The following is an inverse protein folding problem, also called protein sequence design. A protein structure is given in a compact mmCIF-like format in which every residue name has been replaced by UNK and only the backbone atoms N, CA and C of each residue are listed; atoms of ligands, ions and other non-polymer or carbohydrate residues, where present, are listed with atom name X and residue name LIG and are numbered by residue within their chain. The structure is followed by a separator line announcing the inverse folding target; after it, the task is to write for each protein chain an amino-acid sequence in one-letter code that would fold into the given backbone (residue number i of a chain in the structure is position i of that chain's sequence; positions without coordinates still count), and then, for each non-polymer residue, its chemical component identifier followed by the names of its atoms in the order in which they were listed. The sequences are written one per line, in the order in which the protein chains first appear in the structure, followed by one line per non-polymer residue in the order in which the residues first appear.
data_IF_998365015879
#
_entry.id   IF_998365015879
#
_cell.length_a   1.000
_cell.length_b   1.000
_cell.length_c   1.000
_cell.angle_alpha   90.00
_cell.angle_beta   90.00
_cell.angle_gamma   90.00
#
_symmetry.space_group_name_H-M   'P 1'
#
loop_
_entity.id
_entity.type
_entity.pdbx_description
1 polymer ?
#
# COMPACT_ATOMS: atom_id res chain seq x y z
N UNK A 1 -3.05 32.34 -14.62
CA UNK A 1 -2.84 30.78 -13.50
C UNK A 1 -2.66 31.21 -12.09
N UNK A 2 -3.88 31.39 -11.61
CA UNK A 2 -4.01 30.66 -10.32
C UNK A 2 -3.00 29.60 -9.85
N UNK A 3 -1.88 29.49 -8.86
CA UNK A 3 -1.41 28.28 -8.79
C UNK A 3 -2.08 27.58 -7.76
N UNK A 4 -2.83 26.89 -7.59
CA UNK A 4 -3.47 25.68 -7.47
C UNK A 4 -2.55 25.07 -6.16
N UNK A 5 -2.84 25.25 -5.22
CA UNK A 5 -1.58 24.40 -3.90
C UNK A 5 -3.12 22.89 -3.19
N UNK A 6 -1.74 22.41 -3.09
CA UNK A 6 -2.13 20.81 -2.83
C UNK A 6 -3.18 20.43 -1.67
N UNK A 7 -4.37 20.09 -1.54
CA UNK A 7 -4.96 19.89 -0.59
C UNK A 7 -4.00 18.85 0.88
N UNK A 8 -4.46 19.02 1.97
CA UNK A 8 -3.82 18.24 3.05
C UNK A 8 -4.16 16.59 2.86
N UNK A 9 -5.41 16.91 2.23
CA UNK A 9 -5.57 14.88 2.30
C UNK A 9 -4.70 14.64 1.05
N UNK A 10 -4.27 14.87 -0.11
CA UNK A 10 -3.90 14.76 -1.38
C UNK A 10 -2.17 14.81 -0.78
N UNK A 11 -1.90 15.02 0.44
CA UNK A 11 -0.80 14.95 0.68
C UNK A 11 -0.18 13.95 2.26
N UNK A 12 -1.09 13.89 2.54
CA UNK A 12 -1.55 12.70 3.64
C UNK A 12 -1.74 11.30 2.71
N UNK A 13 -2.43 11.21 2.02
CA UNK A 13 -2.49 9.81 0.76
C UNK A 13 -1.66 9.85 0.77
N UNK A 14 -0.66 10.21 -0.03
CA UNK A 14 0.37 10.49 -1.06
C UNK A 14 1.41 9.90 0.08
N UNK A 15 1.95 10.90 1.45
CA UNK A 15 2.83 9.93 2.53
C UNK A 15 2.25 8.54 2.63
N UNK A 16 0.99 8.49 3.20
CA UNK A 16 0.79 7.19 3.35
C UNK A 16 1.02 6.10 2.47
N UNK A 17 0.34 6.31 0.83
CA UNK A 17 0.91 5.42 -0.22
C UNK A 17 2.70 5.13 -0.11
N UNK A 18 3.26 5.85 0.04
CA UNK A 18 4.86 5.71 0.59
C UNK A 18 5.38 4.16 1.77
N UNK A 19 4.84 4.21 2.41
CA UNK A 19 5.21 3.57 3.92
C UNK A 19 5.27 2.06 3.74
N UNK A 20 4.27 1.40 2.63
CA UNK A 20 4.41 -0.01 1.72
C UNK A 20 5.60 -0.34 1.36
N UNK A 21 6.14 0.56 0.50
CA UNK A 21 7.06 0.93 -0.30
C UNK A 21 8.36 1.19 0.73
N UNK A 22 8.31 2.16 1.21
CA UNK A 22 9.75 2.20 2.17
C UNK A 22 9.88 0.06 2.59
N UNK A 23 9.22 0.07 3.33
CA UNK A 23 8.97 -1.13 3.80
C UNK A 23 9.74 -1.70 3.07
N UNK A 24 8.66 -2.59 1.89
CA UNK A 24 9.09 -3.75 0.90
C UNK A 24 10.74 -3.33 1.04
N UNK A 25 11.14 -2.21 0.51
CA UNK A 25 12.47 -2.01 0.24
C UNK A 25 13.44 -2.40 1.48
N UNK A 26 13.62 -1.73 2.55
CA UNK A 26 14.24 -2.22 3.81
C UNK A 26 14.21 -3.74 3.96
N UNK A 27 12.83 -4.36 3.55
CA UNK A 27 12.49 -5.78 4.28
C UNK A 27 14.04 -6.15 2.66
N UNK A 28 13.49 -6.18 1.20
CA UNK A 28 14.47 -6.82 0.61
C UNK A 28 15.72 -6.25 1.16
N UNK A 29 16.17 -5.56 1.67
CA UNK A 29 17.52 -5.15 1.75
C UNK A 29 18.19 -6.21 3.00
N UNK A 30 17.08 -6.35 3.77
CA UNK A 30 17.33 -7.19 4.83
C UNK A 30 17.75 -8.73 4.44
N UNK A 31 16.65 -8.83 3.71
CA UNK A 31 16.58 -10.55 2.94
C UNK A 31 17.99 -10.82 2.49
N UNK A 32 18.61 -9.64 1.51
CA UNK A 32 19.57 -10.09 0.83
C UNK A 32 21.03 -9.62 1.80
N UNK A 33 20.90 -9.14 2.73
CA UNK A 33 22.39 -8.90 3.67
C UNK A 33 22.10 -10.29 4.51
N UNK A 34 20.92 -10.71 5.10
CA UNK A 34 20.89 -12.17 5.99
C UNK A 34 20.08 -12.90 5.73
N UNK A 35 20.38 -13.77 4.54
CA UNK A 35 19.53 -14.92 4.34
C UNK A 35 18.65 -15.05 5.76
N UNK A 36 17.60 -15.02 6.11
CA UNK A 36 16.92 -15.71 7.54
C UNK A 36 16.84 -16.93 7.64
N UNK A 37 18.09 -17.76 8.29
CA UNK A 37 18.06 -18.99 8.54
C UNK A 37 16.52 -18.92 9.91
N UNK A 38 15.73 -18.89 9.83
CA UNK A 38 15.10 -18.38 11.37
C UNK A 38 13.73 -19.34 11.23
N UNK A 39 13.78 -20.07 12.55
CA UNK A 39 12.42 -21.04 12.82
C UNK A 39 10.97 -20.65 12.45
N UNK A 40 10.41 -20.85 10.93
CA UNK A 40 9.50 -20.88 10.38
C UNK A 40 7.81 -20.23 11.21
N UNK A 41 8.14 -20.54 12.57
CA UNK A 41 6.41 -20.70 13.13
C UNK A 41 5.99 -18.98 13.80
N UNK A 42 7.38 -18.30 14.23
CA UNK A 42 7.06 -17.14 15.20
C UNK A 42 7.28 -15.87 13.63
N UNK A 43 7.89 -16.14 13.22
CA UNK A 43 7.97 -14.91 11.68
C UNK A 43 6.91 -15.13 11.29
N UNK A 44 5.76 -16.28 10.51
CA UNK A 44 5.15 -16.30 10.23
C UNK A 44 3.60 -15.57 10.74
N UNK A 45 3.41 -15.23 12.26
CA UNK A 45 2.36 -14.72 13.16
C UNK A 45 2.64 -13.27 12.19
N UNK A 46 4.22 -12.69 12.24
CA UNK A 46 4.61 -11.19 12.65
C UNK A 46 4.36 -10.89 11.03
N UNK A 47 4.79 -11.52 10.37
CA UNK A 47 4.42 -11.65 8.84
C UNK A 47 3.18 -11.28 8.16
N UNK A 48 2.38 -12.03 8.89
CA UNK A 48 0.89 -11.75 8.56
C UNK A 48 0.45 -10.30 8.78
N UNK A 49 0.41 -9.81 10.30
CA UNK A 49 0.27 -9.05 11.00
C UNK A 49 1.34 -7.88 10.31
N UNK A 50 2.47 -8.01 9.84
CA UNK A 50 2.66 -6.88 9.19
C UNK A 50 2.31 -6.44 8.19
N UNK A 51 1.81 -7.60 6.97
CA UNK A 51 1.20 -7.77 5.62
C UNK A 51 -0.44 -7.14 5.99
N UNK A 52 -0.82 -7.54 6.87
CA UNK A 52 -2.32 -7.16 7.27
C UNK A 52 -2.56 -5.62 7.54
N UNK A 53 -1.15 -5.16 8.00
CA UNK A 53 -1.10 -3.67 8.38
C UNK A 53 -0.66 -2.98 7.07
N UNK A 54 0.22 -3.52 6.63
CA UNK A 54 0.52 -2.77 5.41
C UNK A 54 -0.71 -2.30 4.59
N UNK A 55 -1.42 -3.38 4.12
CA UNK A 55 -2.80 -3.45 2.83
C UNK A 55 -3.14 -2.61 3.78
N UNK A 56 -4.01 -2.53 4.64
CA UNK A 56 -4.74 -1.18 5.59
C UNK A 56 -4.00 0.07 5.48
N UNK A 57 -2.89 0.25 5.45
CA UNK A 57 -2.43 1.75 5.26
C UNK A 57 -2.86 2.01 3.27
N UNK A 58 -2.40 1.18 2.88
CA UNK A 58 -2.24 1.10 1.21
C UNK A 58 -4.25 1.73 1.19
N UNK A 59 -4.80 1.05 2.02
CA UNK A 59 -6.30 0.78 1.48
C UNK A 59 -7.15 2.48 2.06
N UNK A 60 -6.24 3.10 2.92
CA UNK A 60 -6.77 4.23 3.41
C UNK A 60 -5.90 5.22 2.67
N UNK A 61 -5.12 4.94 2.38
CA UNK A 61 -4.00 5.72 1.42
C UNK A 61 -4.68 6.37 -0.21
N UNK A 62 -5.48 4.93 -0.59
CA UNK A 62 -6.00 4.89 -1.91
C UNK A 62 -7.22 5.74 -1.83
N UNK A 63 -8.49 5.59 -0.51
CA UNK A 63 -9.62 5.99 -0.06
C UNK A 63 -9.39 7.42 0.35
N UNK A 64 -8.51 7.79 0.75
CA UNK A 64 -7.76 9.49 1.11
C UNK A 64 -7.67 10.12 -0.21
N UNK A 65 -6.91 9.98 -1.80
CA UNK A 65 -6.66 9.74 -2.85
C UNK A 65 -7.85 10.08 -3.66
N UNK A 66 -8.68 9.50 -3.06
CA UNK A 66 -10.00 9.40 -4.21
C UNK A 66 -10.81 10.89 -3.36
N UNK A 67 -10.56 11.17 -2.25
CA UNK A 67 -11.45 12.21 -2.23
C UNK A 67 -10.49 13.37 -2.07
N UNK A 68 -9.46 13.36 -2.05
CA UNK A 68 -8.33 14.37 -2.34
C UNK A 68 -8.36 14.69 -4.07
N UNK A 69 -8.97 14.05 -5.01
CA UNK A 69 -9.31 14.10 -6.82
C UNK A 69 -10.44 14.82 -6.21
N UNK A 70 -11.76 14.98 -5.59
CA UNK A 70 -13.26 15.11 -5.32
C UNK A 70 -13.35 16.73 -5.10
N UNK A 71 -12.23 16.96 -4.80
CA UNK A 71 -11.84 18.16 -3.84
C UNK A 71 -12.02 19.54 -4.94
N UNK A 72 -12.82 20.10 -4.96
CA UNK A 72 -12.72 21.29 -6.09
C UNK A 72 -11.51 22.20 -5.68
N UNK A 73 -10.94 23.06 -6.39
CA UNK A 73 -10.24 24.28 -6.06
C UNK A 73 -8.52 23.72 -5.76
N UNK A 74 -8.08 22.35 -5.59
CA UNK A 74 -6.74 21.78 -5.22
C UNK A 74 -5.78 20.95 -6.50
N UNK A 75 -5.00 21.31 -6.10
CA UNK A 75 -4.06 20.63 -7.28
C UNK A 75 -4.44 19.23 -6.91
N UNK A 76 -4.62 18.45 -7.86
CA UNK A 76 -5.34 16.83 -7.57
C UNK A 76 -3.69 15.90 -8.15
N UNK A 77 -2.48 16.75 -8.44
CA UNK A 77 -1.65 15.54 -8.72
C UNK A 77 -0.98 14.58 -7.78
N UNK A 78 -1.08 15.07 -6.60
CA UNK A 78 -0.41 13.91 -5.18
C UNK A 78 -1.61 13.57 -4.83
N UNK A 79 -2.85 13.85 -5.08
CA UNK A 79 -4.05 12.31 -4.86
C UNK A 79 -3.79 11.75 -5.84
N UNK A 80 -3.97 12.18 -7.20
CA UNK A 80 -3.57 11.04 -8.15
C UNK A 80 -2.43 10.08 -7.84
N UNK A 81 -1.66 10.25 -7.76
CA UNK A 81 0.05 9.69 -7.82
C UNK A 81 -0.50 9.00 -5.99
N UNK A 82 -0.79 9.12 -5.29
CA UNK A 82 -1.40 8.59 -4.53
C UNK A 82 -2.82 7.35 -4.64
N UNK A 83 -3.50 7.86 -5.20
CA UNK A 83 -4.31 6.47 -5.79
C UNK A 83 -3.56 5.69 -6.81
N UNK A 84 -2.58 6.06 -7.38
CA UNK A 84 -2.34 4.83 -8.63
C UNK A 84 -1.32 4.15 -7.54
N UNK A 85 0.24 4.57 -6.84
CA UNK A 85 0.69 3.58 -5.76
C UNK A 85 0.17 3.14 -4.59
N UNK A 86 -1.16 3.09 -3.96
CA UNK A 86 -1.97 2.72 -3.39
C UNK A 86 -2.40 1.58 -4.32
N UNK A 87 -3.26 1.84 -4.97
CA UNK A 87 -3.62 1.05 -5.95
C UNK A 87 -2.78 -0.40 -6.51
N UNK A 88 -1.65 -0.31 -6.61
CA UNK A 88 -0.41 -0.74 -7.54
C UNK A 88 -0.22 -2.06 -6.22
N UNK A 89 0.08 -1.40 -5.05
CA UNK A 89 0.69 -2.00 -3.46
C UNK A 89 -1.08 -3.09 -3.29
N UNK A 90 -2.41 -2.86 -3.23
CA UNK A 90 -3.57 -3.02 -2.98
C UNK A 90 -3.28 -4.39 -4.09
N UNK A 91 -2.98 -4.43 -5.27
CA UNK A 91 -3.21 -5.56 -6.16
C UNK A 91 -2.44 -6.93 -5.97
N UNK A 92 -1.16 -6.65 -5.36
CA UNK A 92 -0.76 -8.21 -4.70
C UNK A 92 -1.27 -8.75 -3.93
N UNK A 93 -2.10 -8.27 -2.99
CA UNK A 93 -3.06 -9.13 -2.05
C UNK A 93 -4.40 -9.54 -2.16
N UNK A 94 -4.69 -8.73 -3.81
CA UNK A 94 -6.04 -8.73 -4.13
C UNK A 94 -5.77 -10.28 -5.07
N UNK A 95 -4.68 -10.27 -5.82
CA UNK A 95 -4.39 -11.33 -6.78
C UNK A 95 -4.19 -12.63 -5.77
N UNK A 96 -3.41 -12.59 -4.34
CA UNK A 96 -3.61 -13.66 -4.10
C UNK A 96 -5.07 -14.00 -3.34
N UNK A 97 -5.75 -13.59 -3.41
CA UNK A 97 -6.81 -13.82 -2.88
C UNK A 97 -7.66 -14.57 -3.82
N UNK A 98 -8.00 -13.72 -4.77
CA UNK A 98 -8.83 -14.49 -6.03
C UNK A 98 -8.47 -16.07 -6.36
N UNK A 99 -7.02 -16.20 -6.05
CA UNK A 99 -5.96 -17.35 -6.63
C UNK A 99 -6.24 -18.31 -5.53
N UNK A 100 -6.32 -17.99 -4.26
CA UNK A 100 -6.66 -18.90 -3.00
C UNK A 100 -8.22 -19.80 -3.04
N UNK A 101 -9.13 -18.30 -3.44
CA UNK A 101 -10.87 -18.38 -3.55
C UNK A 101 -10.63 -19.89 -4.67
N UNK A 102 -10.15 -19.73 -5.68
CA UNK A 102 -10.45 -20.25 -6.91
C UNK A 102 -9.88 -22.18 -6.63
N UNK A 103 -8.76 -21.74 -6.08
CA UNK A 103 -8.53 -23.47 -5.23
C UNK A 103 -9.14 -23.85 -4.42
N UNK A 104 -9.70 -23.22 -3.87
CA UNK A 104 -10.88 -23.70 -2.60
C UNK A 104 -11.72 -24.04 -3.29
N UNK A 105 -12.62 -23.71 -4.41
CA UNK A 105 -13.97 -23.95 -5.24
C UNK A 105 -13.37 -24.99 -6.22
N UNK A 106 -12.19 -25.31 -6.44
CA UNK A 106 -11.65 -26.22 -7.27
C UNK A 106 -11.79 -27.84 -6.61
N UNK A 107 -11.46 -28.06 -5.27
CA UNK A 107 -11.35 -28.67 -4.47
C UNK A 107 -12.83 -28.97 -4.31
#
# INVERSE_FOLDING_TARGET
MEKLKHSKLGIVSFLLAFIPIIYSFIQTIIDVLSPINTDFNKALAISYFIMNFMFAISLVSFVLGIIGITLKGYKKSLAISAVIISGLTLLVPIISSIKSIIKILNM
#
